data_IF_095438461177
#
_entry.id   IF_095438461177
#
_cell.length_a   1.000
_cell.length_b   1.000
_cell.length_c   1.000
_cell.angle_alpha   90.00
_cell.angle_beta   90.00
_cell.angle_gamma   90.00
#
_symmetry.space_group_name_H-M   'P 1'
#
loop_
_entity.id
_entity.type
_entity.pdbx_description
1 polymer ?
#
# COMPACT_ATOMS: atom_id res chain seq x y z
N UNK A 1 -6.38 -22.32 -18.31
CA UNK A 1 -5.92 -23.46 -17.81
C UNK A 1 -5.29 -23.30 -16.70
N UNK A 2 -5.79 -23.33 -15.41
CA UNK A 2 -5.34 -23.82 -14.05
C UNK A 2 -6.38 -24.44 -13.19
N UNK A 3 -7.23 -24.75 -13.72
CA UNK A 3 -8.22 -25.83 -13.24
C UNK A 3 -7.37 -26.86 -12.56
N UNK A 4 -7.45 -27.67 -11.41
CA UNK A 4 -7.06 -28.28 -10.88
C UNK A 4 -6.04 -27.84 -9.64
N UNK A 5 -5.35 -26.79 -9.44
CA UNK A 5 -4.09 -26.04 -8.94
C UNK A 5 -4.42 -25.88 -7.47
N UNK A 6 -3.96 -26.69 -6.16
CA UNK A 6 -4.20 -25.94 -4.98
C UNK A 6 -3.52 -24.89 -4.80
N UNK A 7 -3.78 -24.24 -4.10
CA UNK A 7 -3.19 -23.20 -3.15
C UNK A 7 -1.51 -23.07 -3.57
N UNK A 8 -1.00 -24.32 -2.96
CA UNK A 8 0.30 -24.30 -2.63
C UNK A 8 0.64 -24.64 -3.53
N UNK A 9 0.35 -25.00 -4.52
CA UNK A 9 0.74 -24.97 -5.98
C UNK A 9 1.50 -24.20 -6.76
N UNK A 10 0.04 -23.17 -6.79
CA UNK A 10 0.23 -21.95 -7.39
C UNK A 10 1.36 -21.04 -6.55
N UNK A 11 0.75 -21.14 -5.56
CA UNK A 11 1.95 -20.24 -4.91
C UNK A 11 3.46 -21.09 -4.77
N UNK A 12 3.84 -22.14 -5.27
CA UNK A 12 5.05 -22.55 -5.52
C UNK A 12 5.75 -22.52 -7.34
N UNK A 13 4.60 -22.05 -7.63
CA UNK A 13 4.73 -21.54 -9.45
C UNK A 13 5.20 -19.91 -8.98
N UNK A 14 4.09 -19.06 -8.27
CA UNK A 14 4.48 -18.17 -8.51
C UNK A 14 5.63 -17.46 -7.57
N UNK A 15 6.02 -18.36 -6.86
CA UNK A 15 7.41 -17.85 -5.91
C UNK A 15 8.38 -17.67 -6.61
N UNK A 16 8.91 -18.18 -7.34
CA UNK A 16 9.91 -17.71 -8.65
C UNK A 16 10.39 -16.53 -8.93
N UNK A 17 9.10 -15.71 -9.02
CA UNK A 17 8.93 -14.44 -9.86
C UNK A 17 8.57 -12.88 -8.65
N UNK A 18 9.03 -13.62 -7.52
CA UNK A 18 8.95 -12.53 -6.60
C UNK A 18 10.66 -11.27 -7.01
N UNK A 19 9.45 -10.20 -7.30
CA UNK A 19 10.53 -9.02 -7.74
C UNK A 19 11.26 -8.94 -5.98
N UNK A 20 11.82 -7.43 -5.76
CA UNK A 20 12.88 -7.31 -4.38
C UNK A 20 11.73 -7.85 -3.42
N UNK A 21 13.09 -8.33 -2.26
CA UNK A 21 12.44 -8.36 -1.31
C UNK A 21 11.99 -7.26 -0.52
N UNK A 22 11.20 -7.21 0.88
CA UNK A 22 10.91 -5.66 1.47
C UNK A 22 12.11 -4.69 1.65
N UNK A 23 13.06 -5.40 2.04
CA UNK A 23 14.12 -4.73 2.46
C UNK A 23 14.60 -3.98 1.09
N UNK A 24 14.93 -4.90 -0.23
CA UNK A 24 15.30 -3.71 -1.27
C UNK A 24 14.29 -2.88 -1.34
N UNK A 25 12.84 -2.87 -1.24
CA UNK A 25 12.64 -2.04 -1.82
C UNK A 25 11.88 -1.00 -1.06
N UNK A 26 11.95 -1.38 0.31
CA UNK A 26 12.54 0.07 1.30
C UNK A 26 13.37 0.88 1.72
N UNK A 27 14.77 -0.15 1.72
CA UNK A 27 16.42 0.04 2.43
C UNK A 27 16.58 1.09 1.63
N UNK A 28 16.56 1.61 0.20
CA UNK A 28 16.58 2.32 -0.61
C UNK A 28 16.29 4.35 -0.13
N UNK A 29 15.12 3.92 0.37
CA UNK A 29 14.10 5.28 0.25
C UNK A 29 15.34 6.27 1.90
N UNK A 30 15.14 7.40 1.61
CA UNK A 30 16.01 8.16 2.57
C UNK A 30 14.88 8.49 3.68
N UNK A 31 14.68 7.59 4.63
CA UNK A 31 14.36 7.16 6.05
C UNK A 31 15.35 6.99 7.35
N UNK A 32 14.78 7.25 8.50
CA UNK A 32 15.54 6.62 9.51
C UNK A 32 15.69 4.66 9.39
N UNK A 33 16.83 4.38 9.73
CA UNK A 33 16.33 2.90 9.98
C UNK A 33 15.43 2.24 10.39
N UNK A 34 14.90 2.95 11.92
CA UNK A 34 13.32 2.82 12.22
C UNK A 34 12.25 2.85 11.27
N UNK A 35 12.21 3.97 10.79
CA UNK A 35 10.96 4.31 9.57
C UNK A 35 11.39 2.77 8.82
N UNK A 36 12.24 2.70 8.27
CA UNK A 36 12.30 1.50 7.42
C UNK A 36 11.75 -0.13 7.96
N UNK A 37 12.59 0.03 9.19
CA UNK A 37 11.71 -1.79 10.02
C UNK A 37 10.28 -1.37 10.04
N UNK A 38 9.92 -0.18 10.21
CA UNK A 38 8.43 0.00 10.75
C UNK A 38 7.52 -0.56 9.09
N UNK A 39 7.97 -0.02 7.93
CA UNK A 39 7.46 -0.25 7.15
C UNK A 39 7.95 -1.74 6.95
N UNK A 40 8.88 -2.10 6.72
CA UNK A 40 9.09 -3.76 6.53
C UNK A 40 7.89 -4.50 7.54
N UNK A 41 8.29 -4.38 8.61
CA UNK A 41 7.43 -5.10 9.34
C UNK A 41 5.88 -5.08 9.28
N UNK A 42 5.50 -3.56 8.67
CA UNK A 42 4.17 -3.86 8.34
C UNK A 42 3.78 -4.09 7.16
N UNK A 43 4.05 -4.29 5.88
CA UNK A 43 4.29 -4.97 4.42
C UNK A 43 4.10 -6.38 4.84
N UNK A 44 4.82 -7.06 5.73
CA UNK A 44 4.64 -8.57 5.73
C UNK A 44 3.72 -8.90 6.36
N UNK A 45 3.20 -7.84 7.72
CA UNK A 45 1.91 -8.47 8.03
C UNK A 45 0.82 -8.09 7.17
N UNK A 46 0.63 -6.88 6.28
CA UNK A 46 -0.08 -6.76 5.16
C UNK A 46 0.03 -8.01 4.30
N UNK A 47 0.85 -8.37 4.24
CA UNK A 47 1.37 -9.63 2.79
C UNK A 47 0.61 -10.70 3.23
N UNK A 48 0.56 -11.54 4.16
CA UNK A 48 0.07 -12.49 4.99
C UNK A 48 -1.56 -12.21 5.17
N UNK A 49 -1.75 -11.07 5.65
CA UNK A 49 -3.64 -10.89 5.63
C UNK A 49 -3.70 -10.79 4.30
N UNK A 50 -3.25 -10.32 3.52
CA UNK A 50 -4.02 -9.89 1.76
C UNK A 50 -3.70 -11.05 1.20
N UNK A 51 -2.58 -12.06 1.34
CA UNK A 51 -2.88 -13.23 0.92
C UNK A 51 -3.47 -14.03 1.31
N UNK A 52 -4.13 -14.60 2.54
CA UNK A 52 -4.94 -15.24 3.30
C UNK A 52 -6.43 -14.81 2.63
N UNK A 53 -7.03 -13.84 2.47
CA UNK A 53 -7.93 -13.33 1.89
C UNK A 53 -7.73 -13.65 0.17
N UNK A 54 -6.68 -13.39 -0.49
CA UNK A 54 -6.82 -14.11 -2.20
C UNK A 54 -7.36 -15.76 -2.26
N UNK A 55 -6.22 -16.11 -1.00
CA UNK A 55 -6.36 -17.70 -0.55
C UNK A 55 -7.77 -17.98 -0.52
N UNK A 56 -9.02 -17.62 0.37
CA UNK A 56 -9.90 -17.61 0.42
C UNK A 56 -11.16 -17.55 -0.69
N UNK A 57 -10.51 -16.36 -1.30
CA UNK A 57 -11.77 -16.12 -2.30
C UNK A 57 -11.21 -16.97 -4.18
N UNK A 58 -10.06 -17.84 -4.06
CA UNK A 58 -9.45 -18.28 -4.79
C UNK A 58 -10.21 -20.01 -4.68
N UNK A 59 -9.97 -20.38 -3.25
CA UNK A 59 -10.36 -21.78 -2.85
C UNK A 59 -12.34 -21.29 -2.80
N UNK A 60 -12.64 -20.40 -2.99
CA UNK A 60 -14.39 -20.48 -2.80
C UNK A 60 -14.81 -20.01 -4.70
N UNK A 61 -13.80 -19.83 -5.22
CA UNK A 61 -14.12 -19.77 -6.97
C UNK A 61 -13.89 -20.69 -7.40
N UNK A 62 -12.88 -21.85 -6.81
CA UNK A 62 -12.96 -23.33 -7.43
C UNK A 62 -13.99 -24.21 -7.27
N UNK A 63 -15.05 -23.69 -5.81
CA UNK A 63 -16.01 -24.20 -5.65
C UNK A 63 -17.21 -23.52 -6.32
N UNK A 64 -17.35 -22.49 -7.06
CA UNK A 64 -18.22 -21.99 -7.27
C UNK A 64 -19.33 -20.92 -6.12
N UNK A 65 -18.65 -20.96 -5.09
CA UNK A 65 -19.28 -20.32 -3.44
C UNK A 65 -19.00 -18.91 -3.42
N UNK A 66 -18.02 -18.23 -3.97
CA UNK A 66 -17.58 -16.76 -3.68
C UNK A 66 -18.71 -16.21 -2.68
N UNK A 67 -18.61 -15.81 -1.70
CA UNK A 67 -19.05 -14.60 -0.22
C UNK A 67 -18.09 -13.57 -0.75
N UNK A 68 -18.52 -12.56 -1.35
CA UNK A 68 -17.61 -11.20 -1.83
C UNK A 68 -18.18 -10.20 -0.27
N UNK A 69 -18.55 -10.48 0.22
CA UNK A 69 -18.78 -9.82 1.60
C UNK A 69 -18.07 -10.40 2.78
N UNK A 70 -18.28 -11.41 3.06
CA UNK A 70 -17.13 -12.13 3.46
C UNK A 70 -15.65 -12.04 3.42
N UNK A 71 -15.18 -12.01 2.52
CA UNK A 71 -14.11 -11.89 2.00
C UNK A 71 -13.75 -9.81 1.93
N UNK A 72 -14.80 -9.40 1.80
CA UNK A 72 -14.36 -8.17 1.85
C UNK A 72 -14.27 -7.83 3.50
N UNK A 73 -15.32 -8.40 4.47
CA UNK A 73 -14.93 -8.30 5.80
C UNK A 73 -13.64 -8.67 6.55
N UNK A 74 -13.46 -9.98 5.80
CA UNK A 74 -11.99 -10.53 6.24
C UNK A 74 -10.88 -9.53 6.07
N UNK A 75 -10.66 -9.26 4.65
CA UNK A 75 -10.00 -7.97 4.28
C UNK A 75 -9.57 -7.00 5.32
N UNK A 76 -11.19 -6.60 5.59
CA UNK A 76 -10.80 -4.97 6.86
C UNK A 76 -10.42 -5.05 7.97
N UNK A 77 -10.73 -6.61 8.36
CA UNK A 77 -10.34 -6.95 9.40
C UNK A 77 -8.77 -7.76 9.87
N UNK A 78 -8.13 -8.16 8.53
CA UNK A 78 -6.82 -8.42 8.51
C UNK A 78 -6.11 -7.02 8.37
N UNK A 79 -6.43 -6.01 7.10
CA UNK A 79 -5.93 -4.78 7.25
C UNK A 79 -5.60 -4.17 8.25
N UNK A 80 -7.02 -4.00 9.34
CA UNK A 80 -7.07 -3.12 10.28
C UNK A 80 -6.56 -3.38 11.54
N UNK A 81 -6.47 -4.95 11.78
CA UNK A 81 -5.20 -5.96 12.77
C UNK A 81 -3.93 -5.58 12.29
N UNK A 82 -3.61 -5.28 11.50
CA UNK A 82 -2.29 -5.29 10.55
C UNK A 82 -1.81 -3.96 11.05
N UNK A 83 -2.48 -2.99 10.82
CA UNK A 83 -2.23 -1.29 10.60
C UNK A 83 -1.93 -1.59 12.58
N UNK A 84 -2.93 -2.25 13.75
CA UNK A 84 -2.51 -2.11 14.45
C UNK A 84 -0.86 -1.88 15.37
N UNK A 85 -0.68 -0.78 15.72
CA UNK A 85 0.83 -0.60 16.50
C UNK A 85 1.57 0.17 15.71
N UNK A 86 1.54 0.34 14.27
CA UNK A 86 2.16 1.19 13.18
C UNK A 86 1.45 1.80 13.23
N UNK A 87 0.06 2.42 12.90
CA UNK A 87 -0.47 3.52 13.05
C UNK A 87 -1.83 3.73 13.83
N UNK A 88 -2.24 4.86 14.33
CA UNK A 88 -2.71 5.20 14.96
C UNK A 88 -4.66 4.81 13.81
N UNK A 89 -5.36 4.13 14.40
CA UNK A 89 -6.59 4.02 13.63
C UNK A 89 -7.68 4.98 14.09
N UNK A 90 -7.70 6.40 13.39
CA UNK A 90 -8.66 7.21 12.97
C UNK A 90 -10.05 6.89 12.21
N UNK A 91 -10.68 7.82 12.80
CA UNK A 91 -12.18 7.63 10.98
C UNK A 91 -11.92 7.86 10.22
N UNK A 92 -10.74 8.56 8.97
CA UNK A 92 -10.00 8.16 8.63
C UNK A 92 -9.91 7.19 7.84
N UNK A 93 -8.61 6.62 8.51
CA UNK A 93 -7.92 4.89 8.24
C UNK A 93 -9.01 3.73 8.21
N UNK A 94 -9.72 4.36 8.91
CA UNK A 94 -11.48 2.77 8.87
C UNK A 94 -12.18 3.12 7.59
N UNK A 95 -12.26 4.31 7.16
CA UNK A 95 -12.89 4.93 5.58
C UNK A 95 -12.25 4.00 4.52
N UNK A 96 -10.35 4.84 4.71
CA UNK A 96 -9.84 3.90 3.69
C UNK A 96 -9.61 3.09 3.46
N UNK A 97 -9.94 1.75 4.70
CA UNK A 97 -9.41 0.82 4.55
C UNK A 97 -10.87 0.19 4.26
N UNK A 98 -12.02 0.50 4.75
CA UNK A 98 -13.59 0.06 4.18
C UNK A 98 -13.43 0.65 2.72
N UNK A 99 -13.07 1.47 1.69
CA UNK A 99 -13.23 1.91 0.17
C UNK A 99 -11.75 0.82 -0.44
N UNK A 100 -10.82 0.44 -0.01
CA UNK A 100 -9.84 -0.28 -0.15
C UNK A 100 -10.37 -1.58 -0.57
N UNK A 101 -11.19 -2.29 0.44
CA UNK A 101 -11.72 -3.27 0.81
C UNK A 101 -12.60 -3.55 -0.44
N UNK A 102 -13.65 -2.50 -1.20
CA UNK A 102 -14.68 -2.95 -1.98
C UNK A 102 -13.66 -2.55 -3.03
N UNK A 103 -12.46 -1.95 -3.64
CA UNK A 103 -11.48 -1.75 -5.10
C UNK A 103 -10.96 -3.22 -5.07
N UNK A 104 -10.51 -3.85 -4.01
CA UNK A 104 -9.50 -5.20 -4.07
C UNK A 104 -11.35 -6.32 -4.28
N UNK A 105 -12.15 -6.07 -3.66
CA UNK A 105 -13.39 -7.18 -4.55
C UNK A 105 -13.39 -6.60 -5.59
N UNK A 106 -14.20 -5.96 -5.81
CA UNK A 106 -14.60 -5.34 -7.41
C UNK A 106 -13.51 -5.84 -8.89
N UNK A 107 -12.24 -5.38 -8.23
CA UNK A 107 -11.19 -5.76 -9.65
C UNK A 107 -10.71 -7.27 -9.20
N UNK A 108 -11.05 -7.72 -8.09
CA UNK A 108 -11.01 -9.49 -8.20
C UNK A 108 -12.24 -10.08 -8.80
N UNK A 109 -13.47 -9.53 -8.61
CA UNK A 109 -15.15 -9.64 -9.47
C UNK A 109 -14.55 -9.69 -10.58
N UNK A 110 -14.00 -8.57 -11.28
CA UNK A 110 -14.08 -8.21 -12.82
C UNK A 110 -12.93 -9.12 -13.28
N UNK A 111 -11.92 -9.61 -12.73
CA UNK A 111 -11.03 -10.49 -13.46
C UNK A 111 -10.77 -11.79 -12.73
N UNK A 112 -12.13 -12.55 -12.31
CA UNK A 112 -11.72 -13.89 -12.13
C UNK A 112 -11.26 -15.05 -12.68
N UNK A 113 -11.31 -14.88 -13.85
CA UNK A 113 -10.73 -15.83 -14.90
C UNK A 113 -8.38 -15.17 -14.56
N UNK A 114 -8.45 -13.99 -14.27
CA UNK A 114 -6.79 -14.10 -14.14
C UNK A 114 -6.26 -14.67 -12.95
N UNK A 115 -5.48 -15.26 -13.19
CA UNK A 115 -5.02 -15.91 -12.03
C UNK A 115 -4.06 -14.98 -10.54
N UNK A 116 -3.58 -14.32 -11.35
CA UNK A 116 -2.84 -13.02 -10.80
C UNK A 116 -3.27 -12.26 -9.70
N UNK A 117 -4.90 -11.91 -10.19
CA UNK A 117 -5.63 -12.04 -9.13
C UNK A 117 -5.65 -12.14 -7.65
N UNK A 118 -5.81 -13.36 -7.74
CA UNK A 118 -5.40 -14.29 -6.25
C UNK A 118 -3.65 -14.56 -6.17
N UNK A 119 -2.62 -14.33 -6.46
CA UNK A 119 -1.56 -14.47 -6.46
C UNK A 119 -0.76 -13.33 -5.18
N UNK A 120 0.34 -14.67 -4.62
CA UNK A 120 1.12 -13.45 -3.96
C UNK A 120 2.05 -12.60 -4.22
N UNK A 121 1.99 -12.45 -5.62
CA UNK A 121 2.75 -10.99 -6.62
C UNK A 121 1.78 -9.83 -6.12
N UNK A 122 0.94 -10.28 -6.31
CA UNK A 122 -0.25 -9.09 -6.21
C UNK A 122 -0.63 -9.14 -4.51
N UNK A 123 -0.52 -9.58 -3.76
CA UNK A 123 -0.58 -9.63 -2.15
C UNK A 123 0.28 -8.81 -1.77
N UNK A 124 1.41 -8.88 -2.06
CA UNK A 124 2.40 -8.33 -1.89
C UNK A 124 2.83 -6.86 -2.34
N UNK A 125 2.62 -6.29 -3.88
CA UNK A 125 2.19 -5.40 -4.50
C UNK A 125 1.34 -4.37 -3.31
N UNK A 126 0.19 -5.01 -3.22
CA UNK A 126 -0.52 -4.27 -2.17
C UNK A 126 0.14 -4.19 -0.93
N UNK A 127 0.48 -4.97 -0.02
CA UNK A 127 1.40 -4.80 0.93
C UNK A 127 2.33 -3.29 0.91
N UNK A 128 3.19 -3.71 0.00
CA UNK A 128 4.37 -2.24 -0.89
C UNK A 128 3.27 -1.02 -0.74
N UNK A 129 2.39 -1.10 -1.48
CA UNK A 129 1.45 -0.11 -1.81
C UNK A 129 0.74 0.72 -0.43
N UNK A 130 0.43 -0.21 0.86
CA UNK A 130 -0.60 0.01 1.47
C UNK A 130 0.08 0.29 3.00
N UNK A 131 1.54 -0.59 2.98
CA UNK A 131 2.47 -0.02 4.42
C UNK A 131 3.38 1.21 4.09
N UNK A 132 3.76 1.68 2.79
CA UNK A 132 3.74 3.02 2.44
C UNK A 132 2.92 4.19 2.58
N UNK A 133 2.17 3.73 2.39
CA UNK A 133 0.60 5.12 2.75
C UNK A 133 0.69 5.00 3.68
N UNK A 134 0.39 4.12 4.64
CA UNK A 134 -0.36 3.69 6.23
C UNK A 134 1.07 4.75 7.16
N UNK A 135 2.36 4.62 6.78
CA UNK A 135 3.56 4.81 7.43
C UNK A 135 3.49 6.64 7.22
N UNK A 136 3.33 7.25 5.81
CA UNK A 136 3.56 8.05 5.82
C UNK A 136 2.18 8.96 5.84
N UNK A 137 0.90 8.52 6.53
CA UNK A 137 -0.31 9.06 6.96
C UNK A 137 0.60 9.27 8.50
N UNK A 138 0.94 8.35 9.56
CA UNK A 138 0.85 8.21 10.40
C UNK A 138 2.73 8.94 10.86
N UNK A 139 3.18 9.20 10.22
CA UNK A 139 4.44 9.94 10.38
C UNK A 139 3.96 11.80 10.12
N UNK A 140 3.60 11.72 9.30
CA UNK A 140 2.99 12.92 8.74
C UNK A 140 1.64 13.40 10.16
N UNK A 141 0.73 12.73 10.46
CA UNK A 141 0.16 13.09 11.87
C UNK A 141 1.30 13.32 13.04
N UNK A 142 2.49 12.21 13.24
CA UNK A 142 3.09 12.58 14.85
C UNK A 142 3.99 13.98 14.32
N UNK A 143 4.45 14.16 12.74
CA UNK A 143 5.04 16.03 12.70
C UNK A 143 4.46 16.73 13.38
N UNK A 144 2.81 17.28 12.87
CA UNK A 144 2.04 17.95 13.27
C UNK A 144 1.55 18.22 14.57
N UNK A 145 2.01 17.04 15.08
CA UNK A 145 1.56 16.87 17.07
C UNK A 145 2.96 17.00 17.27
N UNK A 146 3.73 17.04 17.30
CA UNK A 146 5.50 16.90 17.53
C UNK A 146 5.67 18.58 17.55
N UNK A 147 4.75 19.49 16.83
CA UNK A 147 4.96 20.83 16.33
C UNK A 147 5.84 20.96 15.28
N UNK A 148 5.98 20.46 14.08
CA UNK A 148 7.09 20.83 13.23
C UNK A 148 6.19 22.08 12.33
N UNK A 149 7.19 22.85 11.93
CA UNK A 149 6.46 23.84 11.21
C UNK A 149 6.93 23.91 9.81
N UNK A 150 7.56 22.90 8.90
CA UNK A 150 8.20 22.96 7.68
C UNK A 150 8.28 21.10 7.21
N UNK A 151 8.00 21.13 5.71
CA UNK A 151 8.14 19.56 5.11
C UNK A 151 8.61 19.45 4.26
N UNK A 152 9.56 18.68 3.62
CA UNK A 152 10.09 18.44 2.50
C UNK A 152 10.19 17.50 1.52
N UNK A 153 9.54 17.40 0.12
CA UNK A 153 9.24 16.43 -0.43
C UNK A 153 10.83 15.73 -1.03
N UNK A 154 11.00 14.31 -0.68
CA UNK A 154 12.09 13.99 -0.90
C UNK A 154 11.67 12.33 -2.09
N UNK A 155 12.52 12.46 -3.48
CA UNK A 155 12.35 11.21 -4.28
C UNK A 155 13.78 10.29 -3.95
N UNK A 156 13.22 9.33 -4.52
CA UNK A 156 14.55 8.17 -4.57
C UNK A 156 15.73 8.47 -5.36
N UNK A 157 15.59 10.08 -6.57
CA UNK A 157 16.52 9.95 -7.56
C UNK A 157 16.92 9.35 -8.52
N UNK A 158 16.34 7.68 -8.44
CA UNK A 158 16.24 7.05 -9.75
C UNK A 158 15.73 7.16 -11.02
N UNK A 159 15.93 6.19 -12.05
CA UNK A 159 15.02 6.54 -13.15
C UNK A 159 13.81 5.67 -12.83
N UNK A 160 13.44 5.42 -12.00
CA UNK A 160 11.94 4.97 -11.77
C UNK A 160 10.42 5.98 -11.08
N UNK A 161 11.56 7.04 -10.84
CA UNK A 161 10.67 8.42 -10.15
C UNK A 161 10.14 8.71 -11.25
N UNK A 162 8.41 9.24 -11.03
CA UNK A 162 8.17 9.96 -12.54
C UNK A 162 8.51 11.38 -12.52
N UNK A 163 8.31 11.91 -13.43
CA UNK A 163 8.67 13.48 -13.96
C UNK A 163 8.23 14.17 -13.00
N UNK A 164 6.88 13.91 -12.84
CA UNK A 164 5.84 14.82 -11.80
C UNK A 164 5.91 14.77 -10.18
N UNK A 165 6.99 13.95 -9.87
CA UNK A 165 7.51 13.70 -8.88
C UNK A 165 8.92 14.59 -8.64
N UNK A 166 9.85 13.82 -9.52
CA UNK A 166 11.28 14.89 -9.81
C UNK A 166 11.11 16.56 -9.78
N UNK A 167 9.69 17.33 -10.20
CA UNK A 167 9.66 18.47 -10.45
C UNK A 167 9.01 18.57 -8.71
N UNK A 168 8.92 18.21 -7.90
CA UNK A 168 8.65 18.44 -6.29
C UNK A 168 9.54 18.07 -5.75
N UNK A 169 10.92 17.62 -6.32
CA UNK A 169 12.15 16.74 -5.30
C UNK A 169 12.65 18.37 -4.44
N UNK A 170 12.55 17.93 -3.39
CA UNK A 170 13.43 19.18 -2.60
C UNK A 170 12.75 20.46 -2.08
N UNK A 171 11.47 20.65 -3.02
CA UNK A 171 10.33 21.27 -2.22
C UNK A 171 9.84 21.40 -1.01
N UNK A 172 10.40 22.70 -0.39
CA UNK A 172 9.92 22.90 1.01
C UNK A 172 8.52 23.66 0.72
N UNK A 173 7.74 23.14 2.11
CA UNK A 173 6.25 23.91 1.79
C UNK A 173 6.37 23.91 3.96
N UNK A 174 5.46 25.01 3.92
CA UNK A 174 4.77 24.90 5.71
C UNK A 174 4.58 23.68 5.70
N UNK A 175 3.92 23.17 7.17
CA UNK A 175 3.47 21.81 7.75
C UNK A 175 1.90 21.53 7.07
N UNK A 176 1.26 22.85 7.28
CA UNK A 176 -0.20 22.82 6.83
C UNK A 176 -0.35 22.92 4.94
N UNK A 177 0.89 23.14 4.14
CA UNK A 177 0.59 23.54 2.76
C UNK A 177 0.16 22.30 1.88
N UNK A 178 -0.14 22.23 1.07
CA UNK A 178 -0.08 20.82 0.01
C UNK A 178 1.09 21.11 -0.77
N UNK A 179 1.85 19.56 -1.54
CA UNK A 179 2.31 19.68 -2.62
C UNK A 179 1.40 19.63 -3.57
N UNK A 180 1.73 20.25 -4.83
CA UNK A 180 1.13 19.71 -6.09
C UNK A 180 1.65 18.74 -6.99
N UNK A 181 1.33 17.68 -7.22
CA UNK A 181 1.82 16.74 -7.60
C UNK A 181 1.36 15.92 -9.04
N UNK A 182 1.50 16.25 -10.33
CA UNK A 182 1.29 16.08 -11.13
C UNK A 182 -0.56 16.26 -11.65
N UNK A 183 -0.37 17.54 -11.14
CA UNK A 183 -2.10 17.38 -10.81
C UNK A 183 -2.91 17.82 -9.87
N UNK A 184 -2.37 17.00 -8.94
CA UNK A 184 -2.95 16.17 -7.96
C UNK A 184 -2.70 17.28 -6.25
N UNK A 185 -2.94 17.25 -5.51
CA UNK A 185 -3.02 18.02 -4.34
C UNK A 185 -2.61 17.04 -3.33
N UNK A 186 -1.51 17.07 -3.04
CA UNK A 186 -1.10 15.95 -1.69
C UNK A 186 -0.56 16.98 -0.14
N UNK A 187 -0.66 16.13 0.40
CA UNK A 187 0.45 16.75 2.04
C UNK A 187 1.73 16.22 2.31
N UNK A 188 1.65 14.92 1.56
CA UNK A 188 2.52 13.86 1.82
C UNK A 188 2.48 13.00 0.52
N UNK A 189 3.73 12.08 0.56
CA UNK A 189 3.72 11.11 -0.91
C UNK A 189 2.38 9.81 -0.55
N UNK A 190 1.38 9.92 -1.68
CA UNK A 190 0.78 8.94 -1.61
C UNK A 190 -0.62 9.62 -1.08
N UNK A 191 -0.82 10.04 -0.40
CA UNK A 191 -2.17 11.32 0.07
C UNK A 191 -3.55 11.18 -1.36
N UNK A 192 -4.13 10.37 -0.77
CA UNK A 192 -5.47 10.42 -1.66
C UNK A 192 -6.43 10.78 -1.45
N UNK A 193 -6.23 11.45 0.03
CA UNK A 193 -7.05 12.38 0.66
C UNK A 193 -8.19 13.27 -0.15
N UNK A 194 -7.53 14.17 -0.84
CA UNK A 194 -8.14 14.88 -2.09
C UNK A 194 -8.19 14.50 -3.43
N UNK A 195 -8.32 13.38 -3.44
CA UNK A 195 -8.89 12.79 -4.99
C UNK A 195 -8.01 12.61 -5.72
N UNK A 196 -6.49 12.31 -5.52
CA UNK A 196 -5.17 12.49 -6.02
C UNK A 196 -5.01 11.01 -6.99
N UNK A 197 -4.69 11.59 -8.47
CA UNK A 197 -4.94 10.57 -9.45
C UNK A 197 -4.23 8.82 -8.66
N UNK A 198 -4.72 7.77 -8.95
CA UNK A 198 -3.72 6.69 -8.71
C UNK A 198 -2.38 6.48 -9.50
N UNK A 199 -2.49 7.21 -10.52
CA UNK A 199 -1.00 7.78 -11.42
C UNK A 199 0.10 8.23 -10.82
N UNK A 200 -0.43 8.92 -9.62
CA UNK A 200 0.80 9.84 -8.70
C UNK A 200 1.05 9.00 -7.21
N UNK A 201 -0.15 8.27 -7.17
CA UNK A 201 0.30 7.67 -5.82
C UNK A 201 0.36 6.13 -5.74
N UNK A 202 0.11 5.12 -6.52
CA UNK A 202 0.63 3.92 -6.70
C UNK A 202 1.82 3.69 -7.33
N UNK A 203 2.77 2.54 -6.26
CA UNK A 203 3.97 2.46 -6.87
C UNK A 203 4.93 3.77 -6.16
N UNK A 204 4.59 4.68 -5.25
CA UNK A 204 5.30 5.62 -5.26
C UNK A 204 6.25 5.53 -4.08
N UNK A 205 7.40 5.73 -4.15
CA UNK A 205 8.89 5.58 -3.18
C UNK A 205 9.08 6.86 -2.33
N UNK A 206 8.42 8.00 -2.57
CA UNK A 206 8.74 9.43 -2.39
C UNK A 206 8.51 9.36 -0.69
N UNK A 207 9.04 10.19 0.05
CA UNK A 207 9.11 10.48 1.53
C UNK A 207 9.24 12.01 1.82
N UNK A 208 8.93 12.24 3.18
CA UNK A 208 8.92 13.66 3.38
C UNK A 208 9.93 13.85 4.82
N UNK A 209 10.37 14.66 4.51
CA UNK A 209 11.58 14.88 5.65
C UNK A 209 10.49 16.35 6.19
N UNK A 210 10.52 16.37 8.03
CA UNK A 210 9.95 17.83 8.97
C UNK A 210 10.47 17.74 9.77
N UNK A 211 10.82 19.50 9.84
CA UNK A 211 11.55 20.12 10.52
C UNK A 211 10.88 21.79 11.08
#
# INVERSE_FOLDING_TARGET
MFEGLSFDELNSLLANKRSLSFEQYFGEMELSYEEIQNRIELAEKLEDGFLFVLALMFTMQQQNTVNWERARQEYENRYLSALAGYVTITPYIRNYVRSMSYDVMDSTRNHQSNIYYYSPDRSRFMAENESNFARSYQVNEDAIASGFKKKRWITMRDKKVRETHREVDGQVKTIDDLFYVGGSLMAYPRDGSLGASSSEIVGCRCSVEYY
#
